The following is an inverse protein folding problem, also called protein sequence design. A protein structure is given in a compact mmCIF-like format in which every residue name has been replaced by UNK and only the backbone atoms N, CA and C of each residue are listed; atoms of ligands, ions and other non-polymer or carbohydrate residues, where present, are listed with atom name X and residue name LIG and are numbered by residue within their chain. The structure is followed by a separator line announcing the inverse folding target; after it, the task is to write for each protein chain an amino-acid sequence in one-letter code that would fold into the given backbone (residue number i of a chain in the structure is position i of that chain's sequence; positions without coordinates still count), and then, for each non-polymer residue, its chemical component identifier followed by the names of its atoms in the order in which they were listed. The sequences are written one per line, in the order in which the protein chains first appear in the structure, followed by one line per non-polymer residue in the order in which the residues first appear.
data_IF_134041959776
#
_entry.id   IF_134041959776
#
_cell.length_a   1.000
_cell.length_b   1.000
_cell.length_c   1.000
_cell.angle_alpha   90.00
_cell.angle_beta   90.00
_cell.angle_gamma   90.00
#
_symmetry.space_group_name_H-M   'P 1'
#
loop_
_entity.id
_entity.type
_entity.pdbx_description
1 polymer ?
#
# COMPACT_ATOMS: atom_id res chain seq x y z
N UNK A 1 -45.51 -39.29 -39.15
CA UNK A 1 -44.50 -37.97 -39.16
C UNK A 1 -44.33 -37.47 -37.80
N UNK A 2 -42.73 -37.62 -37.77
CA UNK A 2 -42.11 -37.53 -36.26
C UNK A 2 -41.83 -35.91 -36.18
N UNK A 3 -42.68 -35.37 -35.55
CA UNK A 3 -41.79 -33.94 -35.15
C UNK A 3 -40.95 -33.42 -34.21
N UNK A 4 -39.75 -33.57 -34.86
CA UNK A 4 -38.64 -33.39 -33.47
C UNK A 4 -38.70 -31.94 -33.05
N UNK A 5 -39.00 -31.67 -31.74
CA UNK A 5 -39.27 -30.75 -31.07
C UNK A 5 -37.29 -30.11 -30.89
N UNK A 6 -36.99 -28.90 -31.15
CA UNK A 6 -35.48 -28.54 -31.30
C UNK A 6 -35.88 -27.74 -29.85
N UNK A 7 -35.11 -28.13 -28.64
CA UNK A 7 -35.37 -27.36 -27.92
C UNK A 7 -33.76 -26.75 -27.46
N UNK A 8 -34.06 -25.21 -27.99
CA UNK A 8 -32.75 -24.48 -28.20
C UNK A 8 -32.10 -23.71 -26.49
N UNK A 9 -31.51 -24.75 -26.23
CA UNK A 9 -31.15 -24.32 -24.42
C UNK A 9 -30.29 -23.24 -25.40
N UNK A 10 -30.32 -22.00 -24.97
CA UNK A 10 -29.35 -20.67 -24.61
C UNK A 10 -29.14 -20.61 -23.31
N UNK A 11 -27.27 -21.19 -23.57
CA UNK A 11 -26.87 -20.97 -22.39
C UNK A 11 -26.27 -19.23 -22.06
N UNK A 12 -26.80 -18.46 -21.63
CA UNK A 12 -26.80 -17.33 -21.30
C UNK A 12 -25.37 -17.55 -20.08
N UNK A 13 -24.68 -17.50 -20.71
CA UNK A 13 -22.80 -16.84 -20.21
C UNK A 13 -22.95 -15.41 -19.64
N UNK A 14 -23.58 -15.64 -18.75
CA UNK A 14 -23.17 -13.80 -18.46
C UNK A 14 -21.90 -13.50 -18.02
N UNK A 15 -21.50 -13.15 -18.99
CA UNK A 15 -19.75 -12.86 -18.49
C UNK A 15 -20.03 -11.48 -17.81
N UNK A 16 -19.65 -11.11 -16.92
CA UNK A 16 -19.70 -9.78 -15.78
C UNK A 16 -18.93 -9.42 -16.66
N UNK A 17 -19.74 -8.27 -16.68
CA UNK A 17 -19.57 -6.73 -17.54
C UNK A 17 -17.94 -6.31 -16.42
N UNK A 18 -17.09 -6.27 -17.37
CA UNK A 18 -15.84 -5.53 -16.59
C UNK A 18 -15.85 -4.12 -15.98
N UNK A 19 -15.41 -4.33 -15.13
CA UNK A 19 -15.75 -2.81 -14.26
C UNK A 19 -15.46 -1.42 -14.75
N UNK A 20 -15.39 -0.85 -14.65
CA UNK A 20 -14.66 0.48 -14.96
C UNK A 20 -14.25 1.58 -13.74
N UNK A 21 -12.56 1.67 -13.64
CA UNK A 21 -11.90 1.99 -12.35
C UNK A 21 -11.75 3.46 -12.78
N UNK A 22 -11.64 4.87 -12.12
CA UNK A 22 -10.64 6.14 -12.20
C UNK A 22 -9.18 5.28 -12.36
N UNK A 23 -7.84 5.80 -13.31
CA UNK A 23 -6.38 5.65 -13.44
C UNK A 23 -6.44 6.81 -13.36
N UNK A 24 -5.55 7.16 -12.20
CA UNK A 24 -4.36 8.34 -12.28
C UNK A 24 -3.43 8.16 -10.90
N UNK A 25 -2.41 8.82 -11.14
CA UNK A 25 -1.36 8.40 -10.23
C UNK A 25 -0.72 10.38 -9.57
N UNK A 26 -0.18 10.31 -8.48
CA UNK A 26 0.44 12.05 -8.19
C UNK A 26 0.93 11.76 -6.94
N UNK A 27 2.07 12.53 -6.67
CA UNK A 27 3.27 12.13 -6.09
C UNK A 27 3.72 13.57 -5.48
N UNK A 28 2.69 14.54 -5.42
CA UNK A 28 2.73 15.91 -4.63
C UNK A 28 1.26 16.06 -3.44
N UNK A 29 0.46 15.18 -4.03
CA UNK A 29 -0.95 14.97 -3.52
C UNK A 29 -1.42 13.86 -2.69
N UNK A 30 -2.20 14.14 -2.16
CA UNK A 30 -3.22 12.52 -1.93
C UNK A 30 -4.46 12.03 -2.29
N UNK A 31 -4.59 13.45 -3.43
CA UNK A 31 -5.59 13.03 -4.07
C UNK A 31 -5.33 13.46 -5.62
N UNK A 32 -6.15 13.04 -6.52
CA UNK A 32 -5.91 12.23 -8.49
C UNK A 32 -6.87 12.06 -9.07
N UNK A 33 -7.22 12.78 -10.00
CA UNK A 33 -8.19 12.64 -10.99
C UNK A 33 -7.63 12.34 -12.60
N UNK A 34 -8.38 11.33 -13.22
CA UNK A 34 -8.67 10.79 -14.06
C UNK A 34 -9.25 9.95 -14.86
N UNK A 35 -8.99 9.29 -16.33
CA UNK A 35 -9.73 8.88 -16.48
C UNK A 35 -10.37 7.49 -16.34
N UNK A 36 -11.77 6.98 -16.54
CA UNK A 36 -12.53 6.14 -16.54
C UNK A 36 -11.82 4.57 -17.49
N UNK A 37 -11.00 3.29 -16.91
CA UNK A 37 -10.58 2.66 -17.79
C UNK A 37 -11.16 1.36 -17.39
N UNK A 38 -12.16 0.54 -18.80
CA UNK A 38 -12.80 -0.65 -18.38
C UNK A 38 -11.33 -1.74 -17.94
N UNK A 39 -11.42 -2.22 -16.84
CA UNK A 39 -10.47 -3.21 -16.61
C UNK A 39 -10.44 -4.43 -17.42
N UNK A 40 -9.81 -5.59 -17.22
CA UNK A 40 -9.21 -6.66 -17.68
C UNK A 40 -11.13 -7.52 -16.86
N UNK A 41 -11.13 -8.80 -17.73
CA UNK A 41 -12.38 -9.49 -17.40
C UNK A 41 -12.28 -10.20 -16.26
N UNK A 42 -10.82 -10.39 -15.78
CA UNK A 42 -10.64 -10.82 -14.68
C UNK A 42 -10.35 -10.39 -12.96
N UNK A 43 -10.80 -8.98 -13.47
CA UNK A 43 -10.85 -7.84 -12.79
C UNK A 43 -12.15 -7.49 -12.38
N UNK A 44 -12.86 -7.68 -10.81
CA UNK A 44 -13.86 -6.81 -10.70
C UNK A 44 -13.95 -6.29 -9.30
N UNK A 45 -12.47 -5.55 -9.20
CA UNK A 45 -13.03 -4.27 -8.51
C UNK A 45 -11.80 -3.40 -8.37
N UNK A 46 -11.59 -2.14 -8.24
CA UNK A 46 -11.09 -1.02 -8.35
C UNK A 46 -10.13 -1.12 -7.13
N UNK A 47 -8.98 0.13 -7.06
CA UNK A 47 -8.20 0.14 -5.90
C UNK A 47 -7.96 2.05 -6.13
N UNK A 48 -7.62 2.34 -4.74
CA UNK A 48 -7.21 3.69 -3.92
C UNK A 48 -6.21 3.05 -3.49
N UNK A 49 -5.10 3.80 -3.50
CA UNK A 49 -3.39 3.96 -2.81
C UNK A 49 -2.96 4.94 -2.53
N UNK A 50 -3.27 5.12 -1.17
CA UNK A 50 -2.03 6.62 -1.11
C UNK A 50 -1.05 6.17 0.23
N UNK A 51 -0.15 7.32 -0.07
CA UNK A 51 0.98 7.17 1.28
C UNK A 51 1.18 8.66 1.38
N UNK A 52 1.73 8.46 3.04
CA UNK A 52 2.25 9.77 3.57
C UNK A 52 3.53 9.12 4.20
N UNK A 53 4.21 9.88 3.94
CA UNK A 53 5.68 10.05 4.17
C UNK A 53 6.46 11.25 4.78
N UNK A 54 6.77 11.44 6.22
CA UNK A 54 7.00 12.38 7.28
C UNK A 54 8.71 12.14 7.36
N UNK A 55 9.49 13.10 7.13
CA UNK A 55 10.91 12.96 8.15
C UNK A 55 10.55 14.53 9.10
N UNK A 56 11.19 14.20 10.08
CA UNK A 56 11.43 15.21 11.16
C UNK A 56 12.11 16.40 10.24
N UNK A 57 11.32 18.13 10.04
CA UNK A 57 12.25 18.72 9.63
C UNK A 57 12.37 19.14 8.27
N UNK A 58 11.54 18.44 7.39
CA UNK A 58 11.31 18.63 5.97
C UNK A 58 9.50 18.29 5.60
N UNK A 59 9.30 18.86 4.51
CA UNK A 59 7.81 18.94 4.01
C UNK A 59 7.55 17.01 3.90
N UNK A 60 6.43 17.28 4.23
CA UNK A 60 5.73 15.86 3.98
C UNK A 60 5.86 15.23 2.49
N UNK A 61 5.28 13.95 2.65
CA UNK A 61 5.64 13.48 1.01
C UNK A 61 4.62 12.94 0.82
N UNK A 62 3.60 13.13 -0.27
CA UNK A 62 2.55 12.29 -0.67
C UNK A 62 2.54 11.98 -1.71
N UNK A 63 1.59 10.04 -1.79
CA UNK A 63 1.59 9.20 -3.42
C UNK A 63 0.28 9.02 -2.68
N UNK A 64 -0.71 9.26 -4.11
CA UNK A 64 -1.75 8.78 -4.61
C UNK A 64 -2.01 7.69 -6.20
N UNK A 65 -2.44 6.56 -5.98
CA UNK A 65 -2.51 5.95 -6.97
C UNK A 65 -3.90 5.22 -7.02
N UNK A 66 -4.75 5.78 -8.25
CA UNK A 66 -5.91 4.61 -8.38
C UNK A 66 -5.52 3.92 -10.02
N UNK A 67 -6.24 2.66 -9.33
CA UNK A 67 -6.81 1.80 -10.84
C UNK A 67 -7.15 0.62 -10.60
N UNK A 68 -7.63 0.07 -11.61
CA UNK A 68 -8.15 -1.18 -11.22
C UNK A 68 -7.25 -2.24 -10.35
N UNK A 69 -7.82 -3.16 -8.98
CA UNK A 69 -7.06 -3.81 -8.75
C UNK A 69 -6.40 -5.01 -8.92
N UNK A 70 -5.51 -5.43 -8.30
CA UNK A 70 -5.05 -6.84 -8.44
C UNK A 70 -6.34 -7.42 -8.35
N UNK A 71 -6.08 -9.00 -8.65
CA UNK A 71 -7.17 -10.29 -8.52
C UNK A 71 -6.87 -10.51 -7.17
N UNK A 72 -7.28 -10.32 -6.06
CA UNK A 72 -7.96 -10.49 -4.45
C UNK A 72 -7.11 -9.63 -4.01
N UNK A 73 -7.06 -8.36 -4.56
CA UNK A 73 -6.95 -7.08 -3.42
C UNK A 73 -7.65 -6.93 -2.24
N UNK A 74 -7.02 -6.50 -1.52
CA UNK A 74 -7.74 -6.50 0.02
C UNK A 74 -7.57 -4.79 0.43
N UNK A 75 -8.13 -4.36 1.56
CA UNK A 75 -8.00 -3.20 2.00
C UNK A 75 -7.22 -2.97 3.29
N UNK A 76 -6.22 -2.38 2.86
CA UNK A 76 -4.82 -2.43 3.82
C UNK A 76 -4.90 -1.02 4.41
N UNK A 77 -4.36 -0.58 5.56
CA UNK A 77 -3.80 0.29 6.62
C UNK A 77 -2.48 -0.56 7.23
N UNK A 78 -1.76 0.19 7.02
CA UNK A 78 0.07 -0.18 7.16
C UNK A 78 0.56 1.19 7.55
N UNK A 79 1.66 1.07 8.89
CA UNK A 79 2.04 2.43 9.59
C UNK A 79 3.43 1.39 9.77
N UNK A 80 4.32 2.51 9.93
CA UNK A 80 6.10 1.94 10.49
C UNK A 80 6.33 3.67 10.54
N UNK A 81 7.05 3.46 11.92
CA UNK A 81 7.60 4.27 12.46
C UNK A 81 9.62 3.93 12.92
N UNK A 82 10.34 5.00 12.51
CA UNK A 82 11.43 4.33 12.54
C UNK A 82 12.11 6.31 13.86
N UNK A 83 13.35 5.99 13.78
CA UNK A 83 14.01 7.95 14.46
C UNK A 83 13.87 8.36 13.01
N UNK A 84 12.72 9.72 13.64
CA UNK A 84 12.64 10.74 12.99
C UNK A 84 11.85 10.54 11.39
N UNK A 85 11.47 9.16 11.64
CA UNK A 85 10.39 8.90 10.11
C UNK A 85 8.86 8.44 10.18
N UNK A 86 8.52 8.71 9.61
CA UNK A 86 6.94 7.75 9.90
C UNK A 86 6.46 8.08 8.68
N UNK A 87 5.90 6.54 8.16
CA UNK A 87 5.15 6.03 6.87
C UNK A 87 3.86 5.54 7.49
N UNK A 88 3.04 5.67 6.09
CA UNK A 88 1.79 5.56 6.51
C UNK A 88 1.29 4.93 4.95
N UNK A 89 0.40 3.71 4.86
CA UNK A 89 -0.11 3.84 3.62
C UNK A 89 -1.60 3.31 4.11
N UNK A 90 -2.35 3.24 2.80
CA UNK A 90 -3.60 3.25 3.11
C UNK A 90 -4.29 2.81 1.68
N UNK A 91 -4.64 1.52 1.49
CA UNK A 91 -5.74 0.81 0.09
C UNK A 91 -6.94 0.73 0.77
N UNK A 92 -7.81 1.17 -0.38
CA UNK A 92 -9.34 0.51 -0.50
C UNK A 92 -9.92 0.40 -1.60
N UNK A 93 -10.23 -0.87 -2.18
CA UNK A 93 -10.74 -1.78 -2.11
C UNK A 93 -12.32 -1.58 -2.76
N UNK A 94 -12.88 -1.78 -4.01
CA UNK A 94 -14.23 -1.58 -4.18
C UNK A 94 -14.65 -2.04 -5.14
N UNK A 95 -16.13 -2.51 -5.23
CA UNK A 95 -16.83 -3.48 -6.63
C UNK A 95 -17.67 -2.65 -7.61
N UNK A 96 -17.40 -1.50 -7.81
CA UNK A 96 -18.85 -0.98 -8.45
C UNK A 96 -18.35 0.16 -9.39
N UNK A 97 -18.44 0.15 -10.78
CA UNK A 97 -17.73 1.16 -11.41
C UNK A 97 -17.67 2.62 -10.68
N UNK A 98 -16.50 3.07 -11.57
CA UNK A 98 -16.24 4.32 -10.78
C UNK A 98 -16.32 4.82 -9.44
N UNK A 99 -15.92 3.36 -8.28
CA UNK A 99 -16.51 3.73 -7.31
C UNK A 99 -15.16 4.21 -6.34
N UNK A 100 -14.13 4.36 -6.89
CA UNK A 100 -12.28 5.04 -6.63
C UNK A 100 -12.71 6.66 -7.26
N UNK A 101 -13.54 6.66 -7.46
CA UNK A 101 -13.59 8.20 -7.67
C UNK A 101 -13.49 9.76 -6.73
N UNK A 102 -13.86 8.90 -5.45
CA UNK A 102 -13.55 10.36 -4.08
C UNK A 102 -12.09 10.16 -3.67
N UNK A 103 -11.74 10.81 -2.96
CA UNK A 103 -10.79 11.17 -2.55
C UNK A 103 -10.55 10.10 -1.12
N UNK A 104 -9.46 9.07 -0.78
CA UNK A 104 -8.97 8.35 0.32
C UNK A 104 -8.48 9.48 1.22
N UNK A 105 -9.06 8.96 2.57
CA UNK A 105 -8.44 9.65 3.80
C UNK A 105 -7.55 8.71 4.56
N UNK A 106 -6.31 9.48 5.45
CA UNK A 106 -6.17 8.21 7.08
C UNK A 106 -7.02 8.65 7.83
N UNK A 107 -7.39 7.47 8.61
CA UNK A 107 -8.03 7.37 9.91
C UNK A 107 -6.97 8.13 10.68
N UNK A 108 -7.39 8.57 11.76
CA UNK A 108 -6.52 9.07 12.87
C UNK A 108 -5.49 8.76 13.26
N UNK A 109 -4.21 9.11 13.77
CA UNK A 109 -2.65 7.98 13.82
C UNK A 109 -2.88 8.16 15.49
N UNK A 110 -3.10 6.81 16.09
CA UNK A 110 -3.00 6.73 17.49
C UNK A 110 -1.48 6.58 17.63
N UNK A 111 -1.24 7.90 18.81
CA UNK A 111 -0.11 8.02 19.48
C UNK A 111 0.44 7.50 20.93
N UNK A 112 -0.81 7.11 21.73
CA UNK A 112 -0.47 5.91 22.82
C UNK A 112 0.55 5.27 22.56
N UNK A 113 1.48 5.32 23.66
CA UNK A 113 2.26 4.59 23.71
C UNK A 113 1.50 2.84 24.15
N UNK A 114 2.57 1.84 23.68
CA UNK A 114 1.52 0.40 23.42
C UNK A 114 2.82 -0.57 24.21
N UNK A 115 3.79 0.21 24.97
CA UNK A 115 4.58 -0.87 25.72
C UNK A 115 5.98 -1.51 24.78
N UNK A 116 5.80 -1.82 23.70
CA UNK A 116 6.42 -2.00 22.94
C UNK A 116 7.58 -1.27 22.46
N UNK A 117 8.98 -1.97 22.21
CA UNK A 117 10.45 -1.71 22.02
C UNK A 117 10.83 -1.85 20.84
N UNK A 118 11.25 -1.20 19.87
CA UNK A 118 12.04 -1.40 18.77
C UNK A 118 13.67 -1.18 18.74
N UNK A 119 14.46 -1.77 18.19
CA UNK A 119 15.20 -0.77 17.84
C UNK A 119 15.20 -0.08 16.51
N UNK A 120 16.18 0.91 16.43
CA UNK A 120 15.67 2.10 15.22
C UNK A 120 17.01 2.41 14.93
N UNK A 121 16.86 2.48 13.71
CA UNK A 121 18.18 3.07 12.64
C UNK A 121 17.32 3.53 11.66
N UNK A 122 18.35 4.94 10.61
CA UNK A 122 17.46 5.85 9.92
C UNK A 122 18.97 5.80 8.93
N UNK A 123 19.29 5.44 7.81
CA UNK A 123 20.26 5.62 6.69
C UNK A 123 19.74 5.69 5.37
N UNK A 124 20.54 6.82 4.46
CA UNK A 124 19.92 6.87 3.27
C UNK A 124 21.44 6.90 1.91
N UNK A 125 21.52 6.75 1.40
CA UNK A 125 22.70 6.24 0.48
C UNK A 125 23.12 4.69 0.70
N UNK A 126 22.73 4.05 1.98
CA UNK A 126 23.44 2.63 1.96
C UNK A 126 21.82 1.46 3.04
N UNK A 127 22.86 -0.02 2.10
CA UNK A 127 21.55 -1.14 2.40
C UNK A 127 21.38 -1.42 3.91
N UNK A 128 22.59 -1.03 4.94
CA UNK A 128 22.42 -1.43 6.03
C UNK A 128 22.44 -0.28 7.11
N UNK A 129 21.92 -0.62 8.31
CA UNK A 129 22.02 0.53 9.58
C UNK A 129 21.88 -0.46 10.53
N UNK A 130 23.00 0.25 11.51
CA UNK A 130 23.36 -0.29 12.60
C UNK A 130 22.43 0.47 14.21
N UNK A 131 21.56 -0.12 14.45
CA UNK A 131 20.75 0.49 15.39
C UNK A 131 21.49 0.48 17.15
N UNK A 132 21.47 2.03 17.09
CA UNK A 132 22.29 2.05 18.98
C UNK A 132 21.20 2.62 19.49
N UNK A 133 19.89 2.90 19.22
CA UNK A 133 19.06 3.52 20.11
C UNK A 133 17.89 2.77 19.73
N UNK A 134 16.55 2.93 20.43
CA UNK A 134 15.31 2.42 20.74
C UNK A 134 14.07 3.46 20.89
N UNK A 135 13.24 2.99 19.76
CA UNK A 135 12.10 3.42 19.37
C UNK A 135 10.86 2.72 20.36
N UNK A 136 10.04 3.70 21.44
CA UNK A 136 9.03 3.40 21.92
C UNK A 136 7.48 3.21 20.96
N UNK A 137 6.71 2.38 20.41
CA UNK A 137 6.28 2.07 20.03
C UNK A 137 4.56 2.74 20.12
N UNK A 138 3.87 2.60 19.48
CA UNK A 138 2.45 3.64 19.68
C UNK A 138 1.34 3.10 19.00
N UNK A 139 0.04 2.45 19.32
CA UNK A 139 -1.11 2.48 18.99
C UNK A 139 -0.93 0.87 18.41
N UNK A 140 -1.45 0.71 17.37
CA UNK A 140 -1.07 -0.73 16.86
C UNK A 140 -0.21 -1.34 16.42
N UNK A 141 1.53 -0.43 16.22
CA UNK A 141 2.43 -0.55 16.12
C UNK A 141 3.22 -1.71 17.08
N UNK A 142 2.82 -3.17 16.70
CA UNK A 142 3.75 -4.37 18.14
C UNK A 142 4.82 -5.20 17.86
N UNK A 143 5.11 -4.80 16.81
CA UNK A 143 6.21 -5.54 16.13
C UNK A 143 7.13 -4.61 15.46
N UNK A 144 8.72 -5.30 15.22
CA UNK A 144 9.82 -4.37 14.65
C UNK A 144 9.55 -4.83 13.22
N UNK A 145 10.12 -3.70 12.72
CA UNK A 145 10.59 -3.82 11.16
C UNK A 145 12.07 -3.60 11.09
N UNK A 146 12.52 -4.02 10.37
CA UNK A 146 14.12 -3.93 9.38
C UNK A 146 13.92 -4.03 8.05
N UNK A 147 13.78 -3.12 7.32
CA UNK A 147 14.38 -3.16 5.76
C UNK A 147 15.51 -1.98 5.35
N UNK A 148 15.72 -2.82 4.32
CA UNK A 148 16.70 -2.40 3.39
C UNK A 148 16.65 -2.56 2.57
N UNK A 149 16.03 -1.56 1.09
CA UNK A 149 15.52 -1.10 -0.09
C UNK A 149 16.27 -0.59 -0.89
N UNK A 150 15.97 -0.45 -2.12
CA UNK A 150 15.68 0.86 -3.29
C UNK A 150 14.75 1.40 -2.54
N UNK A 151 14.72 2.63 -2.76
CA UNK A 151 13.08 3.63 -2.38
C UNK A 151 13.08 4.25 -3.93
N UNK A 152 11.76 5.09 -4.26
CA UNK A 152 11.60 5.48 -5.13
C UNK A 152 10.18 6.52 -4.71
N UNK A 153 10.91 7.72 -3.67
CA UNK A 153 9.55 8.41 -3.22
C UNK A 153 9.46 9.07 -4.07
N UNK A 154 10.55 9.65 -4.55
CA UNK A 154 10.51 11.33 -5.09
C UNK A 154 10.87 10.59 -6.97
N UNK A 155 10.44 11.83 -8.03
CA UNK A 155 10.66 11.82 -9.05
C UNK A 155 11.86 11.41 -9.77
N UNK A 156 13.10 11.83 -9.35
CA UNK A 156 14.26 10.69 -9.60
C UNK A 156 15.67 11.10 -8.47
N UNK A 157 16.70 10.95 -8.51
CA UNK A 157 16.87 9.26 -8.59
C UNK A 157 16.06 8.31 -7.73
N UNK A 158 16.11 6.69 -7.66
CA UNK A 158 16.20 5.73 -6.67
C UNK A 158 17.16 5.79 -5.47
N UNK A 159 17.11 6.08 -4.07
CA UNK A 159 17.25 5.85 -3.07
C UNK A 159 17.87 4.47 -2.69
N UNK A 160 18.99 4.68 -1.93
CA UNK A 160 18.94 2.90 -1.64
C UNK A 160 18.82 3.73 0.22
N UNK A 161 17.97 2.58 0.99
CA UNK A 161 17.69 3.08 2.54
C UNK A 161 18.02 1.80 3.20
N UNK A 162 18.05 1.95 4.68
CA UNK A 162 17.70 0.94 5.42
C UNK A 162 16.64 1.73 6.38
N UNK A 163 16.07 0.68 7.25
CA UNK A 163 15.18 1.67 8.20
C UNK A 163 15.06 0.27 9.25
N UNK A 164 15.05 0.89 10.34
CA UNK A 164 14.52 -0.32 11.57
C UNK A 164 14.09 0.75 12.86
N UNK A 165 12.74 0.29 13.19
CA UNK A 165 11.93 0.39 13.41
C UNK A 165 10.61 -0.34 13.88
N UNK A 166 9.05 0.65 14.29
CA UNK A 166 8.38 -0.03 15.16
C UNK A 166 6.98 -0.32 13.75
N UNK A 167 6.39 -1.62 13.61
CA UNK A 167 5.38 -1.78 12.22
C UNK A 167 4.15 -2.37 12.54
N UNK A 168 3.00 -2.08 12.15
CA UNK A 168 2.11 -2.44 12.57
C UNK A 168 1.78 -4.07 11.44
N UNK A 169 2.70 -4.23 10.70
CA UNK A 169 3.07 -5.56 9.82
C UNK A 169 3.22 -6.85 11.05
N UNK A 170 2.46 -8.47 10.92
CA UNK A 170 3.14 -9.12 12.19
C UNK A 170 4.06 -9.81 11.25
N UNK A 171 3.92 -9.95 10.10
CA UNK A 171 5.14 -10.80 8.94
C UNK A 171 5.56 -10.02 7.72
N UNK A 172 6.52 -10.27 7.40
CA UNK A 172 6.63 -9.80 6.13
C UNK A 172 6.06 -9.86 4.66
N UNK A 173 5.06 -10.72 5.02
CA UNK A 173 3.81 -11.24 3.44
C UNK A 173 2.74 -9.82 3.97
N UNK A 174 2.99 -9.08 5.27
CA UNK A 174 2.51 -7.63 5.38
C UNK A 174 2.70 -7.01 5.05
N UNK A 175 3.90 -6.64 4.81
CA UNK A 175 4.82 -5.37 4.32
C UNK A 175 4.36 -4.53 2.87
N UNK A 176 3.26 -3.55 2.91
CA UNK A 176 2.75 -3.43 1.29
C UNK A 176 4.62 -2.71 0.57
N UNK A 177 5.04 -4.02 -0.32
CA UNK A 177 5.48 -3.60 -1.53
C UNK A 177 5.16 -2.59 -2.48
N UNK A 178 3.67 -2.85 -2.86
CA UNK A 178 2.96 -2.01 -3.69
C UNK A 178 1.84 -1.77 -3.13
N UNK A 179 0.54 -1.39 -3.89
CA UNK A 179 0.79 -0.66 -5.18
C UNK A 179 1.49 0.83 -5.40
N UNK A 180 1.82 1.50 -4.72
CA UNK A 180 2.40 2.88 -4.70
C UNK A 180 3.42 2.86 -5.69
N UNK A 181 4.02 1.45 -5.88
CA UNK A 181 5.32 1.46 -6.45
C UNK A 181 6.52 2.88 -5.97
N UNK A 182 6.67 2.76 -4.71
CA UNK A 182 7.61 3.62 -3.76
C UNK A 182 8.68 2.94 -3.18
N UNK A 183 8.76 1.80 -3.21
CA UNK A 183 9.64 0.83 -3.24
C UNK A 183 9.64 0.05 -4.63
N UNK A 184 11.20 -0.38 -4.94
CA UNK A 184 12.08 -0.77 -6.50
C UNK A 184 12.67 -2.07 -6.30
N UNK A 185 13.30 -2.22 -4.96
CA UNK A 185 14.09 -3.34 -4.94
C UNK A 185 14.14 -3.66 -3.41
N UNK A 186 13.59 -4.64 -2.85
CA UNK A 186 13.82 -5.07 -1.47
C UNK A 186 15.27 -6.28 -1.23
N UNK A 187 15.87 -5.80 -0.38
CA UNK A 187 17.07 -6.77 -0.23
C UNK A 187 17.35 -7.08 1.04
N UNK A 188 16.69 -6.86 1.86
CA UNK A 188 16.24 -7.61 3.34
C UNK A 188 14.83 -7.35 3.96
N UNK A 189 14.40 -8.09 4.03
CA UNK A 189 13.15 -7.44 4.66
C UNK A 189 12.89 -8.56 5.71
N UNK A 190 12.71 -8.16 7.19
CA UNK A 190 12.68 -8.63 8.42
C UNK A 190 11.03 -7.96 9.46
N UNK A 191 10.51 -9.10 9.72
CA UNK A 191 9.62 -8.77 10.76
C UNK A 191 9.82 -9.45 11.86
N UNK A 192 10.25 -8.79 13.54
CA UNK A 192 10.36 -9.54 14.28
C UNK A 192 9.41 -9.12 15.41
N UNK A 193 9.31 -9.23 16.49
CA UNK A 193 8.44 -8.88 18.05
C UNK A 193 9.30 -8.23 18.55
N UNK A 194 9.19 -6.86 18.96
CA UNK A 194 9.47 -6.11 20.17
C UNK A 194 9.73 -6.64 21.32
N UNK A 195 10.46 -5.89 21.81
CA UNK A 195 11.27 -6.14 23.98
C UNK A 195 9.61 -5.77 24.38
#
# INVERSE_FOLDING_TARGET
ALLASISILFAFISGGNAIECEVCSDRASMDCSGELVTCDQTVESCQTAITDLTFEGLDPMYVVFKNCSDVGAKNILYRVAAKDVFYQQRVEVCQTNGCNKGPLQFPPKNTTLNGVKCPTCVVDGELSCEATEVLECVGKMTNCLYIAATFRITATPPIQSAYHGCTCAEFAEHVPIGPADTIQDVVTLIVSKGV
#
